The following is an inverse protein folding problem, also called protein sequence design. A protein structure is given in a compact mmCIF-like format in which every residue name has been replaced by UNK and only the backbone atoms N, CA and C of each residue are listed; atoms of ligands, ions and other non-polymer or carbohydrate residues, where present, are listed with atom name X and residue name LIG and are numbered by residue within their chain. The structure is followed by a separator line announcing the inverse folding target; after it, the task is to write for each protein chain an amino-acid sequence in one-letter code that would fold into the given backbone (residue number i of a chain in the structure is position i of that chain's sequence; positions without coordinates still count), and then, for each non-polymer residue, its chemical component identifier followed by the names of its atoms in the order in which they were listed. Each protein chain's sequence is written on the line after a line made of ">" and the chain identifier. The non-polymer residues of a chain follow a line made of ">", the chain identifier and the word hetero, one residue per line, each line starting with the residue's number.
data_IF_771656521713
#
_entry.id   IF_771656521713
#
_cell.length_a   1.000
_cell.length_b   1.000
_cell.length_c   1.000
_cell.angle_alpha   90.00
_cell.angle_beta   90.00
_cell.angle_gamma   90.00
#
_symmetry.space_group_name_H-M   'P 1'
#
loop_
_entity.id
_entity.type
_entity.pdbx_description
1 polymer ?
#
# COMPACT_ATOMS: atom_id res chain seq x y z
N UNK A 1 -6.07 -14.81 1.62
CA UNK A 1 -5.40 -15.68 2.48
C UNK A 1 -6.41 -16.13 3.96
N UNK A 2 -6.30 -17.57 4.78
CA UNK A 2 -6.54 -17.42 6.16
C UNK A 2 -6.31 -16.24 6.40
N UNK A 3 -6.42 -16.44 7.93
CA UNK A 3 -5.50 -15.75 8.94
C UNK A 3 -4.92 -17.05 9.67
N UNK A 4 -3.12 -16.14 9.34
CA UNK A 4 -1.75 -16.96 9.97
C UNK A 4 -2.54 -17.08 11.30
N UNK A 5 -1.70 -17.97 12.14
CA UNK A 5 -1.95 -18.53 13.13
C UNK A 5 -0.53 -17.53 13.43
N UNK A 6 -0.18 -17.44 15.17
CA UNK A 6 0.56 -16.72 15.88
C UNK A 6 1.95 -17.89 15.76
N UNK A 7 2.09 -19.26 15.62
CA UNK A 7 2.86 -20.32 15.29
C UNK A 7 3.30 -20.24 13.64
N UNK A 8 2.48 -19.90 12.87
CA UNK A 8 2.80 -19.64 11.56
C UNK A 8 4.24 -18.16 11.10
N UNK A 9 3.36 -17.45 12.02
CA UNK A 9 3.99 -15.74 11.82
C UNK A 9 5.22 -15.98 12.16
N UNK A 10 6.01 -16.62 13.61
CA UNK A 10 6.99 -17.15 14.29
C UNK A 10 7.81 -17.77 13.02
N UNK A 11 7.39 -18.89 12.73
CA UNK A 11 8.23 -19.79 11.64
C UNK A 11 8.24 -19.09 10.25
N UNK A 12 7.59 -17.88 9.87
CA UNK A 12 7.88 -17.39 8.98
C UNK A 12 9.46 -16.11 9.14
N UNK A 13 8.87 -15.34 10.31
CA UNK A 13 9.64 -14.69 10.86
C UNK A 13 11.35 -15.55 11.17
N UNK A 14 11.25 -16.54 11.69
CA UNK A 14 12.67 -17.16 11.90
C UNK A 14 13.31 -17.88 10.63
N UNK A 15 12.37 -18.19 9.75
CA UNK A 15 13.00 -18.29 8.10
C UNK A 15 13.17 -17.17 8.09
N UNK A 16 13.12 -15.82 7.57
CA UNK A 16 13.29 -15.03 6.88
C UNK A 16 14.54 -14.14 7.58
N UNK A 17 14.90 -14.24 9.21
CA UNK A 17 15.81 -13.96 9.46
C UNK A 17 16.88 -14.98 9.42
N UNK A 18 16.65 -16.52 9.21
CA UNK A 18 17.92 -17.39 8.79
C UNK A 18 18.49 -16.97 7.15
N UNK A 19 17.03 -16.64 6.79
CA UNK A 19 17.69 -15.50 5.41
C UNK A 19 18.46 -14.38 5.18
N UNK A 20 18.37 -14.47 6.30
CA UNK A 20 19.39 -12.69 6.48
C UNK A 20 18.86 -11.19 6.63
N UNK A 21 17.42 -11.33 6.59
CA UNK A 21 16.47 -10.17 6.46
C UNK A 21 16.92 -9.62 7.75
N UNK A 22 17.08 -8.36 8.02
CA UNK A 22 17.03 -7.39 8.98
C UNK A 22 15.34 -7.09 9.67
N UNK A 23 15.04 -6.82 11.01
CA UNK A 23 13.52 -6.74 11.13
C UNK A 23 12.73 -5.85 10.52
N UNK A 24 12.94 -4.35 9.39
CA UNK A 24 12.58 -3.27 8.93
C UNK A 24 11.65 -4.11 7.52
N UNK A 25 12.65 -5.17 7.13
CA UNK A 25 12.66 -5.61 5.72
C UNK A 25 11.06 -6.94 6.37
N UNK A 26 11.39 -7.37 7.78
CA UNK A 26 10.20 -8.56 7.46
C UNK A 26 9.35 -7.80 8.06
N UNK A 27 9.12 -6.50 8.57
CA UNK A 27 7.68 -5.82 9.00
C UNK A 27 7.27 -5.37 8.01
N UNK A 28 7.86 -4.71 6.52
CA UNK A 28 7.39 -4.21 5.38
C UNK A 28 7.22 -5.86 4.52
N UNK A 29 7.20 -6.79 4.51
CA UNK A 29 7.07 -8.19 4.12
C UNK A 29 5.65 -9.14 4.24
N UNK A 30 5.83 -8.55 6.26
CA UNK A 30 4.36 -9.25 6.61
C UNK A 30 3.72 -8.27 6.85
N UNK A 31 3.22 -6.90 6.44
CA UNK A 31 3.12 -5.73 6.65
C UNK A 31 2.42 -5.73 8.28
N UNK A 32 3.34 -5.45 9.05
CA UNK A 32 3.60 -6.12 10.58
C UNK A 32 3.97 -4.73 11.17
N UNK A 33 4.25 -4.63 12.40
CA UNK A 33 5.20 -3.40 13.21
C UNK A 33 6.51 -4.44 13.41
N UNK A 34 7.58 -3.50 12.85
CA UNK A 34 9.43 -3.96 13.66
C UNK A 34 8.90 -4.42 15.25
N UNK A 35 8.25 -3.28 15.96
CA UNK A 35 7.94 -3.73 17.52
C UNK A 35 7.15 -5.21 17.78
N UNK A 36 6.30 -5.94 16.38
CA UNK A 36 5.74 -7.40 16.68
C UNK A 36 6.82 -7.97 15.59
N UNK A 37 7.79 -7.93 15.21
CA UNK A 37 8.71 -8.64 14.78
C UNK A 37 9.71 -9.43 15.64
N UNK A 38 9.81 -8.22 16.55
CA UNK A 38 10.97 -8.41 18.04
C UNK A 38 10.06 -9.27 18.51
N UNK A 39 8.85 -9.30 18.53
CA UNK A 39 8.16 -9.62 20.08
C UNK A 39 7.49 -11.15 19.12
N UNK A 40 7.64 -11.81 17.65
CA UNK A 40 7.67 -12.72 17.50
C UNK A 40 8.47 -13.49 17.30
N UNK A 41 9.82 -12.72 17.48
CA UNK A 41 11.18 -13.30 17.47
C UNK A 41 11.70 -13.32 18.70
N UNK A 42 10.89 -13.03 19.88
CA UNK A 42 11.17 -13.18 21.49
C UNK A 42 10.53 -14.65 21.73
N UNK A 43 11.51 -15.72 21.86
CA UNK A 43 10.77 -17.22 22.34
C UNK A 43 10.30 -17.45 23.06
N UNK A 44 9.87 -16.59 24.41
CA UNK A 44 9.31 -16.81 26.14
C UNK A 44 8.89 -15.14 26.38
N UNK A 45 8.07 -15.02 25.75
CA UNK A 45 7.11 -13.98 26.26
C UNK A 45 5.61 -14.86 25.83
N UNK A 46 5.07 -14.55 27.55
CA UNK A 46 3.47 -14.45 27.33
C UNK A 46 2.30 -14.33 26.47
N UNK A 47 2.05 -15.12 25.63
CA UNK A 47 0.63 -14.66 24.60
C UNK A 47 -0.31 -13.26 24.98
N UNK A 48 -0.18 -13.01 25.89
CA UNK A 48 -1.12 -12.06 26.88
C UNK A 48 -0.02 -10.46 26.37
N UNK A 49 1.25 -10.64 26.40
CA UNK A 49 2.06 -9.65 26.14
C UNK A 49 2.43 -8.89 24.70
N UNK A 50 1.67 -9.54 23.51
CA UNK A 50 1.84 -9.16 22.09
C UNK A 50 1.64 -7.25 21.77
N UNK A 51 2.18 -6.95 21.23
CA UNK A 51 1.41 -5.75 20.95
C UNK A 51 0.45 -5.78 20.15
N UNK A 52 -0.67 -5.02 19.99
CA UNK A 52 -1.67 -5.21 19.33
C UNK A 52 -1.48 -4.66 17.52
N UNK A 53 -1.49 -5.61 16.93
CA UNK A 53 -1.06 -5.56 15.53
C UNK A 53 -2.27 -4.62 14.58
N UNK A 54 -2.31 -3.59 14.44
CA UNK A 54 -3.64 -2.67 14.09
C UNK A 54 -3.39 -3.17 12.52
N UNK A 55 -4.22 -3.47 12.12
CA UNK A 55 -4.22 -3.84 10.59
C UNK A 55 -5.62 -2.20 10.27
N UNK A 56 -4.90 -1.62 9.32
CA UNK A 56 -6.50 -0.83 8.43
C UNK A 56 -6.80 -1.88 7.22
N UNK A 57 -8.22 -2.25 7.64
CA UNK A 57 -8.96 -3.06 6.59
C UNK A 57 -9.52 -2.13 5.60
N UNK A 58 -8.79 -1.50 4.97
CA UNK A 58 -9.44 -1.17 3.43
C UNK A 58 -10.40 -2.01 2.70
N UNK A 59 -10.50 -3.42 2.96
CA UNK A 59 -10.99 -4.05 1.99
C UNK A 59 -12.86 -3.41 2.24
N UNK A 60 -13.06 -2.98 3.70
CA UNK A 60 -14.67 -2.27 3.82
C UNK A 60 -14.76 -0.60 2.92
N UNK A 61 -13.73 -0.54 2.11
CA UNK A 61 -13.67 0.91 1.16
C UNK A 61 -14.19 -0.68 0.19
N UNK A 62 -12.96 -0.94 -0.30
CA UNK A 62 -12.64 -1.29 -1.67
C UNK A 62 -13.85 -2.09 -2.03
N UNK A 63 -14.88 -2.85 -1.38
CA UNK A 63 -15.92 -3.71 -1.77
C UNK A 63 -17.30 -3.15 -2.24
N UNK A 64 -17.36 -1.36 -1.89
CA UNK A 64 -18.09 -0.70 -2.17
C UNK A 64 -18.14 0.93 -3.56
N UNK A 65 -18.54 0.91 -4.48
CA UNK A 65 -18.07 2.15 -6.10
C UNK A 65 -18.40 3.57 -4.79
N UNK A 66 -19.52 3.50 -4.10
CA UNK A 66 -19.37 5.09 -3.82
C UNK A 66 -18.69 5.26 -2.39
N UNK A 67 -17.85 4.44 -2.08
CA UNK A 67 -17.11 4.56 -0.63
C UNK A 67 -15.77 4.93 -1.72
N UNK A 68 -15.35 3.96 -2.54
CA UNK A 68 -13.94 4.48 -3.09
C UNK A 68 -14.49 5.64 -3.76
N UNK A 69 -15.33 6.24 -4.54
CA UNK A 69 -15.56 7.67 -4.27
C UNK A 69 -15.61 8.82 -3.37
N UNK A 70 -16.20 8.64 -2.64
CA UNK A 70 -15.75 9.65 -1.40
C UNK A 70 -14.86 9.59 -1.15
N UNK A 71 -14.03 8.72 -1.04
CA UNK A 71 -12.86 8.69 -0.15
C UNK A 71 -11.84 9.26 -1.29
N UNK A 72 -12.08 9.12 -2.63
CA UNK A 72 -11.14 10.07 -4.18
C UNK A 72 -11.25 11.18 -3.68
N UNK A 73 -12.83 11.22 -3.23
CA UNK A 73 -12.95 13.38 -3.05
C UNK A 73 -11.81 13.53 -2.28
N UNK A 74 -12.47 13.02 -1.52
CA UNK A 74 -11.29 13.43 0.07
C UNK A 74 -9.73 13.45 -0.13
N UNK A 75 -9.17 12.21 -0.99
CA UNK A 75 -7.87 12.56 -1.66
C UNK A 75 -7.49 13.95 -2.64
N UNK A 76 -8.70 14.03 -3.18
CA UNK A 76 -8.19 15.30 -4.63
C UNK A 76 -8.72 16.38 -3.61
N UNK A 77 -9.17 16.38 -2.66
CA UNK A 77 -9.44 17.16 -1.74
C UNK A 77 -8.08 18.53 -1.67
N UNK A 78 -7.35 17.11 -0.41
CA UNK A 78 -6.34 17.36 0.12
C UNK A 78 -4.76 17.37 -0.39
N UNK A 79 -5.08 16.92 -1.77
CA UNK A 79 -3.95 17.08 -3.11
C UNK A 79 -3.99 18.40 -3.68
N UNK A 80 -5.37 19.26 -3.78
CA UNK A 80 -5.47 20.34 -4.03
C UNK A 80 -5.37 21.51 -3.07
N UNK A 81 -5.12 21.32 -1.79
CA UNK A 81 -5.07 22.41 -0.49
C UNK A 81 -3.24 21.84 -0.19
N UNK A 82 -2.74 20.86 -0.92
CA UNK A 82 -1.18 20.93 -0.97
C UNK A 82 -0.59 21.22 -1.97
N UNK A 83 -1.21 20.86 -3.11
CA UNK A 83 0.14 21.13 -4.51
C UNK A 83 -1.02 21.88 -5.31
N UNK A 84 -2.26 22.90 -5.36
CA UNK A 84 -2.52 23.20 -5.67
C UNK A 84 -3.36 22.30 -7.42
N UNK A 85 -3.96 23.16 -8.38
CA UNK A 85 -4.53 22.35 -9.92
C UNK A 85 -3.71 22.15 -10.54
N UNK A 86 -2.40 22.59 -10.44
CA UNK A 86 -1.57 22.11 -11.40
C UNK A 86 -0.80 20.71 -11.55
N UNK A 87 -1.93 19.68 -12.11
CA UNK A 87 -1.63 18.23 -12.09
C UNK A 87 -1.83 18.09 -13.28
N UNK A 88 -0.88 17.26 -13.89
CA UNK A 88 -0.98 16.79 -15.40
C UNK A 88 -1.85 15.11 -15.11
N UNK A 89 -1.01 14.73 -14.57
CA UNK A 89 -2.07 13.01 -14.71
C UNK A 89 -1.65 12.77 -12.78
N UNK A 90 -2.72 11.60 -13.03
CA UNK A 90 -2.49 10.74 -11.42
C UNK A 90 -1.88 9.03 -12.15
N UNK A 91 -1.29 8.49 -10.87
CA UNK A 91 -0.70 7.35 -11.21
C UNK A 91 -1.07 6.41 -9.99
N UNK A 92 -2.13 5.77 -10.88
CA UNK A 92 -2.49 4.50 -9.88
C UNK A 92 -1.40 3.45 -9.82
N UNK A 93 -1.03 3.13 -8.23
CA UNK A 93 -0.14 2.15 -7.83
C UNK A 93 -0.84 0.66 -8.37
N UNK A 94 -0.51 0.07 -8.68
CA UNK A 94 -1.55 -1.70 -8.62
C UNK A 94 -1.18 -2.40 -7.53
N UNK A 95 -2.09 -3.05 -7.21
CA UNK A 95 -3.74 -2.63 -7.82
C UNK A 95 -4.43 -1.85 -7.30
N UNK A 96 -4.17 -1.74 -6.15
CA UNK A 96 -5.28 -0.81 -5.43
C UNK A 96 -5.14 0.74 -5.22
N UNK A 97 -4.43 1.18 -5.17
CA UNK A 97 -4.14 2.28 -5.90
C UNK A 97 -5.24 2.88 -7.24
N UNK A 98 -5.62 1.74 -8.17
CA UNK A 98 -5.77 2.32 -9.38
C UNK A 98 -7.20 2.66 -9.60
N UNK A 99 -8.49 2.18 -8.19
CA UNK A 99 -9.89 2.42 -8.19
C UNK A 99 -9.80 4.30 -7.66
N UNK A 100 -8.98 4.32 -7.09
CA UNK A 100 -8.64 5.64 -6.10
C UNK A 100 -8.38 6.82 -7.27
N UNK A 101 -7.08 6.28 -7.95
CA UNK A 101 -6.66 7.10 -9.22
C UNK A 101 -8.16 7.13 -10.43
N UNK A 102 -8.45 6.13 -10.83
CA UNK A 102 -9.43 6.48 -11.52
C UNK A 102 -10.45 7.58 -11.21
N UNK A 103 -11.20 7.42 -9.95
CA UNK A 103 -12.07 8.37 -9.85
C UNK A 103 -11.44 9.48 -9.56
N UNK A 104 -10.27 10.11 -9.32
CA UNK A 104 -9.41 11.32 -9.01
C UNK A 104 -9.44 12.11 -10.23
N UNK A 105 -8.90 11.12 -11.78
CA UNK A 105 -8.88 11.80 -12.70
C UNK A 105 -10.11 11.47 -13.66
N UNK A 106 -11.21 11.01 -13.25
CA UNK A 106 -12.57 10.86 -13.75
C UNK A 106 -13.31 12.29 -13.41
N UNK A 107 -12.98 12.62 -11.96
CA UNK A 107 -13.27 14.09 -11.40
C UNK A 107 -12.78 15.19 -11.33
N UNK A 108 -11.67 15.00 -12.30
CA UNK A 108 -11.02 16.25 -11.88
C UNK A 108 -10.43 16.60 -13.19
N UNK A 109 -10.85 15.74 -14.77
CA UNK A 109 -10.53 15.05 -16.21
C UNK A 109 -8.67 15.64 -16.26
N UNK A 110 -8.27 14.80 -15.39
CA UNK A 110 -6.92 14.29 -14.97
C UNK A 110 -6.52 13.11 -15.87
N UNK A 111 -5.35 12.97 -16.95
CA UNK A 111 -4.70 11.71 -17.50
C UNK A 111 -4.62 10.58 -16.63
N UNK A 112 -5.12 9.61 -16.72
CA UNK A 112 -4.35 8.32 -15.88
C UNK A 112 -3.22 7.93 -16.43
N UNK A 113 -2.35 7.47 -15.55
CA UNK A 113 -1.36 6.50 -15.79
C UNK A 113 -1.35 5.46 -14.53
N UNK A 114 -1.07 4.17 -14.79
CA UNK A 114 -0.53 3.05 -14.10
C UNK A 114 0.42 2.62 -13.73
N UNK A 115 0.84 2.58 -12.55
CA UNK A 115 2.49 1.62 -12.24
C UNK A 115 1.91 0.09 -11.85
N UNK A 116 3.06 -0.98 -12.18
CA UNK A 116 2.70 -2.45 -11.88
C UNK A 116 4.28 -2.29 -10.89
N UNK A 117 4.30 -2.59 -9.94
CA UNK A 117 5.25 -3.42 -9.32
C UNK A 117 5.42 -4.77 -9.75
N UNK A 118 6.83 -4.87 -10.49
CA UNK A 118 6.87 -6.76 -10.75
C UNK A 118 7.89 -7.68 -9.71
N UNK A 119 9.03 -6.56 -9.12
CA UNK A 119 9.63 -6.69 -7.94
C UNK A 119 9.73 -5.80 -7.05
N UNK A 120 10.89 -5.84 -5.88
CA UNK A 120 11.40 -5.30 -5.14
C UNK A 120 12.85 -4.17 -5.77
N UNK A 121 13.30 -5.55 -6.42
CA UNK A 121 15.00 -5.41 -7.32
C UNK A 121 14.56 -5.15 -8.90
N UNK A 122 13.67 -4.99 -9.47
CA UNK A 122 13.42 -4.38 -10.62
C UNK A 122 12.48 -3.37 -10.51
N UNK A 123 12.15 -2.92 -9.72
CA UNK A 123 11.42 -1.10 -9.57
C UNK A 123 10.15 -1.36 -10.53
N UNK A 124 9.01 -0.05 -10.53
CA UNK A 124 7.88 0.09 -10.87
C UNK A 124 8.00 0.05 -12.54
N UNK A 125 7.43 -0.97 -13.20
CA UNK A 125 6.59 -0.57 -14.49
C UNK A 125 5.48 0.35 -14.85
N UNK A 126 5.64 1.31 -15.66
CA UNK A 126 4.70 1.97 -16.51
C UNK A 126 3.60 1.30 -17.30
N UNK A 127 2.75 1.08 -17.00
CA UNK A 127 1.77 0.13 -18.41
C UNK A 127 1.77 0.84 -19.52
N UNK A 128 1.92 0.53 -21.07
CA UNK A 128 1.80 1.25 -21.76
C UNK A 128 0.76 1.82 -23.02
N UNK A 129 -0.22 1.03 -22.02
CA UNK A 129 -1.90 1.34 -22.60
C UNK A 129 -2.26 2.76 -22.05
N UNK A 130 -1.79 3.28 -20.68
CA UNK A 130 -2.14 4.61 -19.74
C UNK A 130 -1.68 5.37 -20.69
N UNK A 131 -1.51 6.99 -19.97
CA UNK A 131 -0.56 7.87 -19.89
C UNK A 131 0.64 8.04 -19.34
N UNK A 132 1.78 8.04 -20.24
CA UNK A 132 3.00 8.25 -19.88
C UNK A 132 3.56 9.28 -19.01
N UNK A 133 4.08 9.32 -17.92
CA UNK A 133 4.24 10.69 -17.04
C UNK A 133 5.74 11.13 -17.26
N UNK A 134 6.34 11.15 -18.36
CA UNK A 134 7.59 11.76 -18.78
C UNK A 134 7.45 13.50 -18.96
N UNK A 135 8.09 14.57 -18.56
CA UNK A 135 7.80 16.02 -17.99
C UNK A 135 6.24 16.27 -17.59
N UNK A 136 5.54 15.73 -17.09
CA UNK A 136 4.40 15.86 -16.15
C UNK A 136 4.47 15.74 -15.00
N UNK A 137 3.29 17.37 -14.44
CA UNK A 137 3.70 16.63 -12.90
C UNK A 137 2.89 15.99 -12.56
N UNK A 138 2.60 14.78 -11.29
CA UNK A 138 2.34 13.77 -11.40
C UNK A 138 1.86 13.13 -9.70
N UNK A 139 0.96 13.08 -9.60
CA UNK A 139 0.22 12.63 -8.28
C UNK A 139 -0.09 11.11 -8.35
N UNK A 140 1.06 10.08 -7.28
CA UNK A 140 0.57 9.32 -7.17
C UNK A 140 0.24 8.62 -6.29
N UNK A 141 -1.09 7.72 -6.07
CA UNK A 141 -2.04 6.99 -5.16
C UNK A 141 -1.93 5.77 -5.09
N UNK A 142 -1.94 5.66 -3.55
CA UNK A 142 -2.15 4.58 -2.98
C UNK A 142 -3.06 3.91 -1.97
N UNK A 143 -3.49 3.30 -0.92
CA UNK A 143 -3.80 2.77 0.12
C UNK A 143 -2.86 2.50 1.15
#
# INVERSE_FOLDING_TARGET
>A
MPPQSIDELRSAVATMKAKGLNSQQIADELSLSQTTIQWLSSSQQPLEDHPADIRVGWRSIAVKGERIESISEIFADIMMEEIGTEVDAIVGISINGIPFATCIAAGMDLELSVARSISEEEGGHLSEVFAGVKGKRVVVIDD
#
